data_IF_251676868078
#
_entry.id   IF_251676868078
#
_cell.length_a   1.000
_cell.length_b   1.000
_cell.length_c   1.000
_cell.angle_alpha   90.00
_cell.angle_beta   90.00
_cell.angle_gamma   90.00
#
_symmetry.space_group_name_H-M   'P 1'
#
loop_
_entity.id
_entity.type
_entity.pdbx_description
1 polymer ?
#
# COMPACT_ATOMS: atom_id res chain seq x y z
N UNK A 1 -14.89 67.62 -17.50
CA UNK A 1 -12.96 68.13 -17.76
C UNK A 1 -12.68 66.94 -17.76
N UNK A 2 -11.68 66.18 -18.15
CA UNK A 2 -11.21 66.18 -19.88
C UNK A 2 -11.21 64.75 -20.39
N UNK A 3 -11.86 64.25 -21.67
CA UNK A 3 -11.88 63.68 -22.29
C UNK A 3 -10.44 63.95 -22.92
N UNK A 4 -9.62 62.82 -23.29
CA UNK A 4 -9.13 62.78 -24.68
C UNK A 4 -7.61 61.93 -24.13
N UNK A 5 -7.73 60.99 -25.11
CA UNK A 5 -6.29 59.57 -25.18
C UNK A 5 -6.85 58.31 -25.49
N UNK A 6 -7.58 58.49 -26.54
CA UNK A 6 -7.85 57.18 -27.44
C UNK A 6 -6.79 56.66 -28.17
N UNK A 7 -6.87 55.32 -28.18
CA UNK A 7 -6.85 54.61 -29.24
C UNK A 7 -4.65 54.51 -29.75
N UNK A 8 -4.11 53.42 -29.14
CA UNK A 8 -2.99 53.18 -30.15
C UNK A 8 -2.75 51.18 -30.11
N UNK A 9 -3.18 50.40 -28.83
CA UNK A 9 -2.77 49.15 -29.00
C UNK A 9 -3.65 48.76 -28.75
N UNK A 10 -4.28 48.44 -29.65
CA UNK A 10 -5.27 47.53 -29.91
C UNK A 10 -5.36 46.88 -31.57
N UNK A 11 -4.16 47.18 -32.04
CA UNK A 11 -3.61 46.31 -33.50
C UNK A 11 -2.73 45.77 -33.22
N UNK A 12 -1.49 45.33 -32.74
CA UNK A 12 -0.54 44.39 -32.30
C UNK A 12 -1.11 42.75 -31.85
N UNK A 13 -2.08 42.71 -31.00
CA UNK A 13 -2.14 41.66 -30.69
C UNK A 13 -3.05 40.51 -31.69
N UNK A 14 -4.10 40.87 -32.69
CA UNK A 14 -4.90 40.45 -33.83
C UNK A 14 -3.78 39.60 -34.69
N UNK A 15 -2.19 40.07 -35.26
CA UNK A 15 -2.12 39.92 -35.84
C UNK A 15 -0.89 38.26 -35.52
N UNK A 16 -1.07 38.10 -34.24
CA UNK A 16 0.14 36.85 -33.54
C UNK A 16 -1.00 35.47 -33.59
N UNK A 17 -2.36 36.05 -33.54
CA UNK A 17 -3.00 34.15 -33.53
C UNK A 17 -3.61 33.80 -34.80
N UNK A 18 -3.18 34.41 -35.97
CA UNK A 18 -3.30 33.50 -37.18
C UNK A 18 -1.90 33.83 -38.12
N UNK A 19 -0.62 33.44 -37.14
CA UNK A 19 0.53 32.26 -37.38
C UNK A 19 0.75 31.40 -36.68
N UNK A 20 0.00 31.13 -36.13
CA UNK A 20 0.48 29.33 -35.02
C UNK A 20 -0.79 28.32 -35.63
N UNK A 21 -0.55 28.32 -37.08
CA UNK A 21 -1.29 27.20 -37.74
C UNK A 21 -0.72 26.69 -39.36
N UNK A 22 0.87 27.33 -39.15
CA UNK A 22 1.79 26.57 -39.85
C UNK A 22 3.31 26.88 -39.55
N UNK A 23 3.29 25.99 -38.92
CA UNK A 23 4.83 25.49 -38.54
C UNK A 23 4.95 24.43 -37.50
N UNK A 24 4.73 23.41 -38.48
CA UNK A 24 4.83 21.94 -37.68
C UNK A 24 7.00 21.64 -37.25
N UNK A 25 7.48 22.64 -36.80
CA UNK A 25 8.96 22.39 -36.59
C UNK A 25 9.15 21.47 -35.16
N UNK A 26 9.31 20.46 -35.10
CA UNK A 26 10.62 20.02 -34.26
C UNK A 26 10.78 20.66 -32.73
N UNK A 27 10.43 21.17 -32.13
CA UNK A 27 11.03 21.83 -30.92
C UNK A 27 12.27 21.32 -29.93
N UNK A 28 13.26 21.57 -30.98
CA UNK A 28 14.80 21.01 -29.82
C UNK A 28 14.77 21.92 -28.59
N UNK A 29 14.79 21.67 -27.59
CA UNK A 29 15.28 21.70 -26.23
C UNK A 29 16.35 21.89 -26.10
N UNK A 30 16.75 23.41 -26.19
CA UNK A 30 18.14 23.71 -25.86
C UNK A 30 18.41 23.93 -24.17
N UNK A 31 18.94 22.80 -23.77
CA UNK A 31 19.41 23.51 -21.91
C UNK A 31 20.66 24.16 -22.04
N UNK A 32 20.23 24.64 -20.88
CA UNK A 32 21.56 26.07 -20.82
C UNK A 32 22.78 25.11 -20.10
N UNK A 33 24.34 25.30 -20.31
CA UNK A 33 25.55 25.14 -19.85
C UNK A 33 25.46 25.32 -18.49
N UNK A 34 26.10 24.41 -17.20
CA UNK A 34 25.68 25.22 -16.14
C UNK A 34 27.42 24.52 -15.86
N UNK A 35 27.88 25.65 -15.19
CA UNK A 35 29.21 25.68 -14.79
C UNK A 35 29.95 24.70 -13.69
N UNK A 36 30.68 24.13 -13.09
CA UNK A 36 31.02 23.49 -12.43
C UNK A 36 30.75 24.08 -11.11
N UNK A 37 30.56 23.41 -9.94
CA UNK A 37 30.83 23.82 -8.78
C UNK A 37 32.30 23.32 -8.40
N UNK A 38 33.19 23.71 -7.73
CA UNK A 38 33.97 23.66 -6.85
C UNK A 38 34.30 22.29 -5.81
N UNK A 39 35.36 21.63 -5.76
CA UNK A 39 35.27 20.57 -4.95
C UNK A 39 36.01 21.13 -3.67
N UNK A 40 35.54 20.75 -2.63
CA UNK A 40 35.86 20.58 -1.42
C UNK A 40 36.68 18.99 -1.13
N UNK A 41 38.04 19.29 -0.52
CA UNK A 41 38.81 18.05 0.27
C UNK A 41 38.24 16.46 0.74
N UNK A 42 38.62 16.05 0.36
CA UNK A 42 38.60 14.11 1.25
C UNK A 42 39.76 13.35 0.27
N UNK A 43 41.21 13.15 1.27
CA UNK A 43 42.21 12.54 0.95
C UNK A 43 42.20 11.24 0.80
N UNK A 44 41.81 10.31 -0.52
CA UNK A 44 42.54 8.76 -0.28
C UNK A 44 43.80 8.69 -1.37
N UNK A 45 44.20 7.68 -1.19
CA UNK A 45 45.36 7.58 -2.28
C UNK A 45 44.93 7.34 -3.18
N UNK A 46 45.56 7.97 -4.46
CA UNK A 46 45.43 7.80 -5.75
C UNK A 46 46.44 6.73 -6.65
N UNK A 47 46.54 6.22 -7.21
CA UNK A 47 47.53 5.26 -8.14
C UNK A 47 47.69 6.35 -9.12
N UNK A 48 48.48 6.23 -9.67
CA UNK A 48 48.62 7.42 -11.23
C UNK A 48 47.84 7.13 -12.15
N UNK A 49 46.94 8.18 -12.12
CA UNK A 49 45.62 7.74 -13.71
C UNK A 49 46.51 7.62 -15.16
N UNK A 50 46.19 6.78 -15.69
CA UNK A 50 46.75 6.43 -16.82
C UNK A 50 45.32 7.14 -17.33
N UNK A 51 45.13 8.26 -18.23
CA UNK A 51 44.14 8.92 -18.64
C UNK A 51 43.37 7.75 -19.82
N UNK A 52 42.41 7.14 -19.71
CA UNK A 52 42.00 5.96 -20.63
C UNK A 52 41.49 7.30 -21.22
N UNK A 53 41.87 7.17 -22.22
CA UNK A 53 41.02 8.06 -24.16
C UNK A 53 39.80 7.17 -24.15
N UNK A 54 38.45 7.65 -23.63
CA UNK A 54 37.32 6.96 -23.56
C UNK A 54 36.88 7.53 -25.04
N UNK A 55 36.43 6.93 -25.82
CA UNK A 55 35.78 6.71 -27.05
C UNK A 55 34.67 7.59 -26.96
N UNK A 56 34.72 8.64 -27.81
CA UNK A 56 32.91 9.12 -27.22
C UNK A 56 32.07 9.55 -29.16
N UNK A 57 33.10 8.25 -30.06
CA UNK A 57 32.25 8.43 -30.97
C UNK A 57 30.84 7.95 -31.67
N UNK A 58 30.61 7.02 -30.80
CA UNK A 58 29.24 6.61 -31.24
C UNK A 58 28.20 7.75 -30.80
N UNK A 59 27.25 6.67 -31.82
CA UNK A 59 25.44 7.90 -31.45
C UNK A 59 24.88 7.31 -30.57
N UNK A 60 24.60 8.35 -29.90
CA UNK A 60 23.38 7.62 -29.28
C UNK A 60 22.11 7.45 -29.55
N UNK A 61 21.75 8.00 -30.23
CA UNK A 61 20.18 7.96 -31.09
C UNK A 61 20.40 6.21 -31.29
N UNK A 62 21.40 5.40 -31.64
CA UNK A 62 21.23 3.98 -32.13
C UNK A 62 20.67 3.16 -31.45
N UNK A 63 20.89 3.82 -30.00
CA UNK A 63 20.19 2.69 -29.00
C UNK A 63 18.66 2.83 -28.40
N UNK A 64 18.05 3.56 -29.22
CA UNK A 64 16.80 3.87 -28.92
C UNK A 64 16.14 2.61 -29.58
N UNK A 65 15.22 1.55 -28.96
CA UNK A 65 14.40 0.62 -29.11
C UNK A 65 13.24 0.91 -29.47
N UNK A 66 12.62 0.12 -30.55
CA UNK A 66 11.17 0.72 -30.84
C UNK A 66 10.73 0.12 -29.79
N UNK A 67 10.40 -0.89 -28.47
CA UNK A 67 9.54 -0.15 -27.29
C UNK A 67 9.76 0.74 -26.58
N UNK A 68 10.52 1.75 -26.95
CA UNK A 68 10.59 2.89 -25.96
C UNK A 68 9.68 4.36 -26.48
N UNK A 69 8.92 4.10 -25.31
CA UNK A 69 8.09 5.46 -25.50
C UNK A 69 8.81 6.55 -25.25
N UNK A 70 8.26 7.59 -25.65
CA UNK A 70 9.09 9.34 -25.77
C UNK A 70 9.94 9.61 -24.62
N UNK A 71 8.70 9.56 -23.55
CA UNK A 71 9.42 9.81 -22.07
C UNK A 71 10.89 8.70 -22.33
N UNK A 72 10.27 7.90 -21.38
CA UNK A 72 11.28 6.75 -21.66
C UNK A 72 12.67 6.60 -22.01
N UNK A 73 12.71 7.05 -23.78
CA UNK A 73 13.62 7.35 -24.34
C UNK A 73 14.63 8.42 -24.33
N UNK A 74 13.76 9.93 -23.89
CA UNK A 74 14.26 10.92 -23.22
C UNK A 74 14.92 10.82 -21.87
N UNK A 75 14.44 9.97 -21.17
CA UNK A 75 15.51 9.73 -19.97
C UNK A 75 16.88 9.16 -20.38
N UNK A 76 16.77 8.36 -20.95
CA UNK A 76 17.96 7.68 -21.99
C UNK A 76 19.00 8.45 -22.29
N UNK A 77 18.36 8.83 -23.02
CA UNK A 77 19.30 9.88 -23.45
C UNK A 77 19.91 11.02 -23.27
N UNK A 78 18.79 11.66 -22.04
CA UNK A 78 19.40 12.61 -21.78
C UNK A 78 21.15 12.21 -20.62
N UNK A 79 20.56 10.64 -19.85
CA UNK A 79 21.55 10.15 -19.20
C UNK A 79 22.82 9.74 -19.82
N UNK A 80 22.59 9.58 -21.12
CA UNK A 80 23.91 9.38 -22.13
C UNK A 80 24.68 10.81 -22.36
N UNK A 81 23.74 11.53 -23.00
CA UNK A 81 24.18 12.44 -23.22
C UNK A 81 25.35 13.62 -22.29
N UNK A 82 24.42 13.18 -20.91
CA UNK A 82 25.19 14.27 -19.69
C UNK A 82 26.43 13.59 -19.39
N UNK A 83 26.72 11.91 -19.13
CA UNK A 83 27.68 11.39 -19.21
C UNK A 83 28.68 10.24 -19.80
N UNK A 84 28.21 10.89 -21.40
CA UNK A 84 28.81 10.31 -22.54
C UNK A 84 30.81 10.76 -22.15
N UNK A 85 31.07 12.00 -21.58
CA UNK A 85 32.82 12.39 -21.48
C UNK A 85 33.00 11.54 -20.41
N UNK A 86 32.49 10.92 -19.66
CA UNK A 86 33.30 10.33 -18.14
C UNK A 86 33.03 9.19 -17.95
N UNK A 87 32.08 8.39 -18.72
CA UNK A 87 31.91 6.81 -18.53
C UNK A 87 31.98 6.29 -19.70
N UNK A 88 32.46 4.86 -19.68
CA UNK A 88 32.95 4.23 -21.47
C UNK A 88 31.71 3.58 -21.55
N UNK A 89 30.91 3.58 -22.98
CA UNK A 89 29.82 3.17 -23.60
C UNK A 89 29.22 1.87 -23.25
N UNK A 90 29.73 0.79 -22.64
CA UNK A 90 29.38 -0.59 -22.26
C UNK A 90 28.96 -0.18 -21.12
N UNK A 91 29.53 0.73 -20.11
CA UNK A 91 28.91 1.02 -18.76
C UNK A 91 27.72 2.14 -19.01
N UNK A 92 27.81 2.92 -19.89
CA UNK A 92 26.71 3.85 -19.46
C UNK A 92 25.85 3.52 -19.98
N UNK A 93 25.60 2.74 -21.34
CA UNK A 93 24.28 2.17 -22.15
C UNK A 93 23.06 1.48 -21.07
N UNK A 94 23.84 0.72 -20.39
CA UNK A 94 22.82 -0.19 -19.10
C UNK A 94 22.77 0.52 -17.63
N UNK A 95 23.61 1.53 -17.75
CA UNK A 95 23.22 2.76 -16.50
C UNK A 95 22.31 3.66 -17.16
N UNK A 96 21.78 4.10 -18.26
CA UNK A 96 20.74 4.83 -18.30
C UNK A 96 19.84 3.72 -18.88
N UNK A 97 20.31 2.47 -19.04
CA UNK A 97 18.53 1.69 -19.07
C UNK A 97 17.90 1.80 -17.52
N UNK A 98 18.97 1.35 -16.66
CA UNK A 98 19.11 0.85 -15.50
C UNK A 98 18.29 2.59 -14.64
N UNK A 99 18.81 3.53 -14.85
CA UNK A 99 17.66 4.73 -14.39
C UNK A 99 16.68 5.51 -14.61
N UNK A 100 16.48 4.53 -16.48
CA UNK A 100 15.13 4.88 -16.86
C UNK A 100 14.73 4.17 -16.45
N UNK A 101 14.35 2.71 -16.22
CA UNK A 101 13.43 1.98 -15.23
C UNK A 101 13.25 2.65 -14.35
N UNK A 102 14.38 2.64 -13.51
CA UNK A 102 13.99 3.40 -12.06
C UNK A 102 12.90 4.05 -11.94
N UNK A 103 13.39 5.16 -12.97
CA UNK A 103 12.38 6.49 -12.79
C UNK A 103 11.06 6.01 -13.35
N UNK A 104 10.93 5.70 -14.53
CA UNK A 104 9.75 5.38 -15.49
C UNK A 104 8.68 4.21 -14.70
N UNK A 105 9.23 2.95 -14.13
CA UNK A 105 8.58 2.11 -13.51
C UNK A 105 9.15 1.74 -12.08
N UNK A 106 9.58 2.51 -11.64
CA UNK A 106 9.50 2.20 -9.95
C UNK A 106 10.95 0.80 -9.96
N UNK A 107 11.66 0.45 -11.24
CA UNK A 107 12.21 -0.68 -10.43
C UNK A 107 13.55 -0.55 -9.48
N UNK A 108 13.69 -1.30 -9.07
CA UNK A 108 14.91 -0.97 -7.83
C UNK A 108 15.80 -2.30 -7.94
N UNK A 109 16.90 -1.82 -8.14
CA UNK A 109 18.22 -2.54 -8.14
C UNK A 109 19.30 -2.59 -7.00
N UNK A 110 20.05 -3.73 -6.52
CA UNK A 110 21.29 -3.66 -5.70
C UNK A 110 21.38 -2.38 -5.28
N UNK A 111 21.81 -2.63 -4.05
CA UNK A 111 21.70 -0.51 -2.65
C UNK A 111 23.31 -0.10 -3.73
N UNK A 112 24.20 -0.68 -3.93
CA UNK A 112 25.34 -0.10 -4.16
C UNK A 112 24.80 0.63 -5.65
N UNK A 113 24.10 -0.26 -6.44
CA UNK A 113 23.63 0.26 -7.89
C UNK A 113 22.60 1.37 -7.81
N UNK A 114 22.26 1.61 -6.65
CA UNK A 114 20.50 1.74 -6.71
C UNK A 114 21.20 3.59 -6.21
N UNK A 115 22.63 3.64 -5.72
CA UNK A 115 22.93 4.90 -4.89
C UNK A 115 24.04 5.40 -5.95
N UNK A 116 24.73 4.97 -6.95
CA UNK A 116 25.21 5.42 -8.11
C UNK A 116 24.37 6.03 -9.18
N UNK A 117 22.76 5.02 -9.52
CA UNK A 117 21.99 6.08 -10.09
C UNK A 117 21.47 7.18 -9.42
N UNK A 118 21.43 7.37 -8.57
CA UNK A 118 20.62 8.53 -7.47
C UNK A 118 21.91 9.71 -7.76
N UNK A 119 23.07 9.20 -7.20
CA UNK A 119 24.33 10.55 -7.57
C UNK A 119 24.34 10.77 -9.28
N UNK A 120 24.42 9.87 -10.01
CA UNK A 120 24.48 10.15 -11.42
C UNK A 120 23.34 10.55 -12.23
N UNK A 121 22.52 10.29 -11.84
CA UNK A 121 21.31 10.53 -12.28
C UNK A 121 19.96 12.14 -11.34
N UNK A 122 21.18 12.87 -10.65
CA UNK A 122 19.67 13.81 -10.13
C UNK A 122 19.29 14.76 -10.92
N UNK A 123 20.48 15.41 -11.38
CA UNK A 123 20.13 16.68 -12.40
C UNK A 123 19.04 16.07 -13.56
N UNK A 124 18.54 15.44 -14.24
CA UNK A 124 17.56 14.61 -14.87
C UNK A 124 16.57 13.92 -13.90
N UNK A 125 16.75 13.67 -12.92
CA UNK A 125 15.38 13.27 -11.95
C UNK A 125 14.48 14.22 -11.95
N UNK A 126 15.28 15.61 -11.27
CA UNK A 126 14.77 16.89 -11.20
C UNK A 126 13.60 17.38 -12.10
N UNK A 127 14.56 17.39 -13.49
CA UNK A 127 13.51 17.87 -14.54
C UNK A 127 12.57 16.82 -15.26
N UNK A 128 12.88 15.64 -14.76
CA UNK A 128 11.48 14.77 -15.26
C UNK A 128 10.55 14.90 -13.86
N UNK A 129 10.64 14.91 -12.94
CA UNK A 129 9.88 15.27 -11.73
C UNK A 129 9.24 16.49 -11.94
N UNK A 130 9.67 17.37 -11.86
CA UNK A 130 9.41 19.22 -12.49
C UNK A 130 7.95 18.57 -13.87
N UNK A 131 8.83 18.04 -14.77
CA UNK A 131 7.42 17.47 -16.19
C UNK A 131 7.15 16.66 -16.14
N UNK A 132 6.88 15.72 -14.50
CA UNK A 132 5.31 14.91 -14.46
C UNK A 132 4.53 15.48 -13.00
N UNK A 133 5.16 16.41 -12.31
CA UNK A 133 4.14 17.31 -11.21
C UNK A 133 3.56 18.24 -12.52
N UNK A 134 3.97 18.93 -13.76
CA UNK A 134 3.15 19.97 -14.28
C UNK A 134 2.47 19.14 -15.49
N UNK A 135 2.21 18.17 -15.32
CA UNK A 135 1.41 17.16 -16.25
C UNK A 135 -0.19 17.11 -15.62
N UNK A 136 -0.84 18.19 -16.18
CA UNK A 136 -2.37 18.40 -15.72
C UNK A 136 -3.29 17.25 -15.99
N UNK A 137 -3.67 16.46 -14.97
CA UNK A 137 -5.05 15.70 -15.28
C UNK A 137 -5.55 16.50 -15.34
N UNK A 138 -6.23 16.12 -17.34
CA UNK A 138 -7.54 15.88 -18.06
C UNK A 138 -8.84 16.08 -17.44
N UNK A 139 -9.22 16.82 -16.54
CA UNK A 139 -10.52 16.70 -15.99
C UNK A 139 -11.62 17.00 -16.81
N UNK A 140 -12.51 16.31 -17.70
CA UNK A 140 -13.39 16.43 -18.73
C UNK A 140 -14.03 17.29 -17.97
N UNK A 141 -14.67 18.52 -18.33
CA UNK A 141 -15.77 19.39 -17.30
C UNK A 141 -17.08 19.85 -18.38
N UNK A 142 -18.40 19.13 -18.72
CA UNK A 142 -18.96 19.98 -19.27
C UNK A 142 -18.85 21.63 -19.43
N UNK A 143 -18.95 21.81 -20.79
CA UNK A 143 -18.93 23.18 -21.26
C UNK A 143 -19.28 24.31 -20.87
N UNK A 144 -20.87 24.41 -20.42
CA UNK A 144 -21.38 25.29 -19.52
C UNK A 144 -20.79 25.12 -17.97
N UNK A 145 -20.82 24.63 -17.48
CA UNK A 145 -19.90 24.43 -16.07
C UNK A 145 -18.40 25.45 -16.67
N UNK A 146 -17.68 25.12 -17.02
CA UNK A 146 -16.45 25.17 -17.41
C UNK A 146 -16.74 27.31 -17.74
N UNK A 147 -17.84 27.68 -18.28
CA UNK A 147 -17.81 28.80 -19.03
C UNK A 147 -18.51 29.77 -17.30
N UNK A 148 -19.49 28.84 -16.55
CA UNK A 148 -19.92 29.88 -15.25
C UNK A 148 -18.38 29.66 -14.53
N UNK A 149 -17.61 28.78 -14.22
CA UNK A 149 -16.28 28.72 -13.51
C UNK A 149 -15.02 30.21 -14.29
N UNK A 150 -15.02 30.29 -15.08
CA UNK A 150 -14.32 31.34 -15.74
C UNK A 150 -15.29 32.68 -15.80
N UNK A 151 -16.31 33.35 -15.60
CA UNK A 151 -17.23 34.01 -15.14
C UNK A 151 -17.30 34.55 -13.93
N UNK A 152 -16.92 33.46 -12.98
CA UNK A 152 -17.06 33.77 -11.74
C UNK A 152 -15.49 33.95 -11.07
N UNK A 153 -14.09 34.36 -12.10
CA UNK A 153 -12.96 33.80 -11.86
C UNK A 153 -12.53 32.59 -11.41
N UNK A 154 -13.32 31.83 -10.58
CA UNK A 154 -12.84 30.76 -9.63
C UNK A 154 -12.05 29.82 -10.23
N UNK A 155 -10.55 29.13 -10.19
CA UNK A 155 -9.88 28.31 -10.87
C UNK A 155 -10.62 26.74 -10.11
N UNK A 156 -10.31 25.89 -11.39
CA UNK A 156 -11.30 24.77 -11.21
C UNK A 156 -10.90 23.75 -9.85
N UNK A 157 -9.52 24.04 -9.46
CA UNK A 157 -8.97 23.01 -8.34
C UNK A 157 -9.84 23.29 -7.20
N UNK A 158 -10.05 24.84 -7.01
CA UNK A 158 -10.59 25.45 -5.90
C UNK A 158 -12.34 25.08 -5.94
N UNK A 159 -12.76 24.98 -7.06
CA UNK A 159 -14.14 24.94 -7.31
C UNK A 159 -14.16 23.42 -7.21
N UNK A 160 -13.30 22.63 -7.39
CA UNK A 160 -13.36 20.58 -7.29
C UNK A 160 -13.25 20.34 -6.04
N UNK A 161 -12.28 21.81 -4.94
CA UNK A 161 -11.83 21.28 -3.79
C UNK A 161 -13.07 21.69 -2.61
N UNK A 162 -14.03 22.78 -3.41
CA UNK A 162 -15.31 23.17 -2.53
C UNK A 162 -15.94 22.25 -2.45
N UNK A 163 -16.32 21.56 -3.99
CA UNK A 163 -17.31 20.85 -4.11
C UNK A 163 -17.10 19.29 -2.97
N UNK A 164 -16.05 18.65 -3.24
CA UNK A 164 -15.67 17.53 -2.50
C UNK A 164 -15.80 18.09 -0.72
N UNK A 165 -15.07 19.51 -0.42
CA UNK A 165 -15.78 19.55 0.89
C UNK A 165 -17.05 19.69 1.60
N UNK A 166 -17.97 19.90 0.20
CA UNK A 166 -19.22 20.28 0.43
C UNK A 166 -19.82 18.61 1.04
N UNK A 167 -19.63 17.86 -0.30
CA UNK A 167 -19.98 16.52 0.13
C UNK A 167 -19.37 15.94 1.12
N UNK A 168 -18.54 16.57 1.10
CA UNK A 168 -17.51 15.67 2.65
C UNK A 168 -17.95 15.41 3.67
N UNK A 169 -18.30 17.93 4.04
CA UNK A 169 -19.38 17.79 4.82
C UNK A 169 -20.47 16.51 5.34
N UNK A 170 -21.40 16.60 4.08
CA UNK A 170 -22.48 15.89 4.49
C UNK A 170 -22.31 14.43 5.05
N UNK A 171 -21.43 14.16 4.88
CA UNK A 171 -20.84 12.81 5.27
C UNK A 171 -20.63 12.23 6.26
N UNK A 172 -20.11 13.61 6.76
CA UNK A 172 -19.40 13.49 8.51
C UNK A 172 -19.77 13.66 9.29
N UNK A 173 -19.85 13.10 10.78
CA UNK A 173 -20.65 12.72 11.55
C UNK A 173 -21.21 14.32 12.38
N UNK A 174 -22.39 14.25 12.79
CA UNK A 174 -22.65 15.82 13.02
C UNK A 174 -22.46 15.71 15.03
N UNK A 175 -21.77 16.57 15.20
CA UNK A 175 -21.47 16.50 16.84
C UNK A 175 -21.94 17.73 17.22
N UNK A 176 -22.26 18.52 18.17
CA UNK A 176 -23.18 17.93 19.20
C UNK A 176 -24.74 17.51 18.50
N UNK A 177 -25.38 16.41 18.35
CA UNK A 177 -26.74 16.29 17.89
C UNK A 177 -27.64 16.72 18.51
N UNK A 178 -28.88 17.48 17.60
CA UNK A 178 -29.92 18.23 17.85
C UNK A 178 -31.22 17.61 17.47
N UNK A 179 -31.31 17.37 16.55
CA UNK A 179 -32.38 16.61 15.89
C UNK A 179 -32.30 14.82 15.57
N UNK A 180 -33.20 14.29 15.14
CA UNK A 180 -33.47 13.20 14.99
C UNK A 180 -32.84 13.12 13.35
N UNK A 181 -32.94 14.54 12.36
CA UNK A 181 -32.14 14.19 11.16
C UNK A 181 -30.27 13.86 11.20
N UNK A 182 -29.87 14.79 12.39
CA UNK A 182 -28.47 14.54 12.50
C UNK A 182 -28.28 13.49 13.15
N UNK A 183 -28.87 12.34 14.20
CA UNK A 183 -28.92 11.14 14.51
C UNK A 183 -28.62 10.16 12.72
N UNK A 184 -29.86 10.36 12.14
CA UNK A 184 -29.67 9.98 11.02
C UNK A 184 -28.79 10.06 10.28
N UNK A 185 -28.08 10.80 10.38
CA UNK A 185 -26.33 11.06 9.60
C UNK A 185 -25.16 10.74 10.20
N UNK A 186 -25.62 10.05 11.57
CA UNK A 186 -24.46 9.76 12.48
C UNK A 186 -24.26 8.24 11.97
N UNK A 187 -25.48 7.97 12.19
CA UNK A 187 -25.90 6.32 11.80
C UNK A 187 -25.72 5.71 10.24
N UNK A 188 -24.31 4.39 10.89
CA UNK A 188 -24.10 3.95 9.22
C UNK A 188 -24.36 2.71 9.88
N UNK A 189 -25.34 2.21 8.95
CA UNK A 189 -25.53 0.08 8.77
C UNK A 189 -24.30 -0.13 8.81
N UNK A 190 -23.78 -1.20 9.30
CA UNK A 190 -22.63 -1.89 9.47
C UNK A 190 -23.19 -3.51 9.15
N UNK A 191 -22.66 -4.07 8.87
CA UNK A 191 -22.82 -5.85 8.12
C UNK A 191 -23.57 -6.17 8.47
N UNK A 192 -25.15 -5.32 7.93
CA UNK A 192 -26.17 -5.41 8.36
C UNK A 192 -26.65 -5.78 9.81
N UNK A 193 -25.87 -5.52 10.95
CA UNK A 193 -26.12 -6.16 12.18
C UNK A 193 -26.01 -4.89 13.07
N UNK A 194 -27.38 -4.86 13.84
CA UNK A 194 -27.74 -4.11 14.93
C UNK A 194 -26.11 -3.61 15.93
N UNK A 195 -25.78 -5.33 16.63
CA UNK A 195 -24.97 -4.88 17.30
C UNK A 195 -23.48 -4.07 16.56
N UNK A 196 -23.02 -4.53 15.22
CA UNK A 196 -22.30 -3.48 15.22
C UNK A 196 -21.96 -2.00 14.20
N UNK A 197 -23.24 -1.38 14.21
CA UNK A 197 -23.93 -0.33 14.34
C UNK A 197 -23.64 0.47 15.70
N UNK A 198 -24.90 -0.10 16.90
CA UNK A 198 -24.41 0.57 17.86
C UNK A 198 -23.14 0.28 18.54
N UNK A 199 -22.52 -0.67 18.26
CA UNK A 199 -20.77 -0.03 19.03
C UNK A 199 -19.81 0.73 17.92
N UNK A 200 -20.29 0.80 16.70
CA UNK A 200 -19.54 1.58 16.07
C UNK A 200 -19.98 3.59 16.63
N UNK A 201 -21.33 3.57 16.49
CA UNK A 201 -22.11 4.83 17.08
C UNK A 201 -21.61 4.91 18.33
N UNK A 202 -21.13 4.47 18.85
CA UNK A 202 -20.97 4.19 20.78
C UNK A 202 -19.68 5.25 20.78
N UNK A 203 -18.66 4.59 19.28
CA UNK A 203 -17.27 5.11 19.77
C UNK A 203 -17.63 6.31 19.12
N UNK A 204 -18.33 6.86 18.18
CA UNK A 204 -18.08 8.34 17.91
C UNK A 204 -18.65 9.31 19.02
N UNK A 205 -19.07 8.84 20.16
CA UNK A 205 -18.77 9.59 21.32
C UNK A 205 -20.53 10.60 21.40
N UNK A 206 -21.22 10.15 20.05
CA UNK A 206 -21.98 11.38 20.26
C UNK A 206 -23.61 10.63 20.05
N UNK A 207 -24.01 9.44 19.85
CA UNK A 207 -25.11 9.15 19.94
C UNK A 207 -25.02 7.46 20.13
N UNK A 208 -26.61 6.87 21.03
CA UNK A 208 -26.23 5.63 20.91
C UNK A 208 -27.86 5.12 20.77
N UNK A 209 -27.90 4.15 20.38
CA UNK A 209 -29.30 3.63 19.99
C UNK A 209 -29.23 2.04 21.57
N UNK A 210 -30.51 2.97 22.01
CA UNK A 210 -31.17 1.74 23.31
C UNK A 210 -32.58 1.28 22.94
N UNK A 211 -32.39 -0.18 23.71
CA UNK A 211 -34.15 -0.51 23.41
C UNK A 211 -34.67 -1.03 25.04
N UNK A 212 -35.35 -0.28 25.36
CA UNK A 212 -36.56 -0.90 26.57
C UNK A 212 -37.48 -1.71 26.35
N UNK A 213 -37.87 -2.65 27.40
CA UNK A 213 -38.78 -3.21 27.59
C UNK A 213 -39.95 -2.94 28.70
N UNK A 214 -41.62 -2.85 28.53
CA UNK A 214 -42.54 -2.52 29.56
C UNK A 214 -42.99 -4.40 29.73
N UNK A 215 -43.23 -4.63 31.05
CA UNK A 215 -44.34 -5.25 30.67
C UNK A 215 -45.65 -5.60 30.38
N UNK A 216 -46.31 -5.65 29.36
CA UNK A 216 -48.00 -6.01 29.66
C UNK A 216 -48.94 -6.72 30.61
N UNK A 217 -49.99 -7.10 30.57
CA UNK A 217 -50.74 -8.34 30.59
C UNK A 217 -50.78 -9.56 30.28
N UNK A 218 -50.60 -10.50 31.01
CA UNK A 218 -50.45 -11.57 30.29
C UNK A 218 -49.53 -12.24 29.75
N UNK A 219 -48.28 -12.22 30.44
CA UNK A 219 -46.91 -12.46 29.73
C UNK A 219 -46.25 -11.97 28.79
N UNK A 220 -47.01 -10.67 27.98
CA UNK A 220 -46.71 -9.95 26.77
C UNK A 220 -46.21 -9.30 27.31
N UNK A 221 -44.35 -8.70 26.07
CA UNK A 221 -44.08 -7.42 26.28
C UNK A 221 -43.50 -6.39 25.57
N UNK A 222 -43.94 -5.05 26.02
CA UNK A 222 -43.92 -4.03 24.57
C UNK A 222 -41.89 -3.64 24.65
N UNK A 223 -41.77 -3.82 23.28
CA UNK A 223 -40.57 -3.02 23.36
C UNK A 223 -40.21 -2.22 22.28
N UNK A 224 -39.87 -1.19 22.43
CA UNK A 224 -39.62 -0.12 22.38
C UNK A 224 -37.91 0.58 21.95
N UNK A 225 -37.54 0.70 20.65
CA UNK A 225 -36.17 1.09 20.62
C UNK A 225 -36.12 2.86 20.22
N UNK A 226 -35.19 2.92 21.05
CA UNK A 226 -34.86 5.08 21.04
C UNK A 226 -33.65 4.51 20.36
N UNK A 227 -32.79 6.23 19.81
CA UNK A 227 -31.53 6.66 19.34
C UNK A 227 -31.68 8.03 19.87
N UNK A 228 -30.72 7.94 20.95
CA UNK A 228 -30.66 8.69 22.05
C UNK A 228 -31.96 8.95 22.95
N UNK A 229 -32.27 10.17 22.71
CA UNK A 229 -33.72 9.94 23.24
C UNK A 229 -35.19 10.26 22.52
N UNK A 230 -34.95 10.13 20.96
CA UNK A 230 -36.13 10.24 20.03
C UNK A 230 -36.60 8.53 20.11
N UNK A 231 -37.73 8.16 20.23
CA UNK A 231 -38.47 7.01 19.55
C UNK A 231 -38.47 7.05 18.43
N UNK A 232 -38.01 5.44 18.08
CA UNK A 232 -38.17 4.78 16.14
C UNK A 232 -39.63 3.69 16.31
N UNK A 233 -38.77 2.56 16.97
CA UNK A 233 -40.25 1.68 16.57
C UNK A 233 -40.37 1.16 17.75
N UNK A 234 -41.56 0.41 17.87
CA UNK A 234 -42.27 -0.60 19.14
C UNK A 234 -42.81 -1.73 18.16
N UNK A 235 -42.55 -2.57 19.07
CA UNK A 235 -43.38 -4.03 19.02
C UNK A 235 -43.63 -4.83 20.17
N UNK A 236 -44.99 -5.72 19.94
CA UNK A 236 -45.72 -6.19 21.31
C UNK A 236 -45.57 -7.56 20.87
N UNK A 237 -45.59 -8.14 22.06
CA UNK A 237 -46.23 -9.52 21.56
C UNK A 237 -45.04 -10.83 22.90
N UNK A 238 -45.20 -11.72 23.05
CA UNK A 238 -44.03 -12.59 23.74
C UNK A 238 -42.37 -12.05 24.24
N UNK A 239 -41.96 -11.94 24.77
CA UNK A 239 -40.20 -11.21 24.81
C UNK A 239 -39.41 -11.38 23.72
N UNK A 240 -39.54 -12.99 23.49
CA UNK A 240 -38.47 -12.85 22.31
C UNK A 240 -39.03 -12.30 20.99
N UNK A 241 -40.01 -12.34 20.91
CA UNK A 241 -40.85 -12.09 19.40
C UNK A 241 -41.06 -10.35 19.57
N UNK A 242 -41.26 -9.91 20.35
CA UNK A 242 -41.14 -8.67 20.04
C UNK A 242 -40.25 -7.94 20.74
N UNK A 243 -38.94 -8.21 21.15
CA UNK A 243 -37.62 -8.29 20.93
C UNK A 243 -37.71 -8.37 19.41
N UNK A 244 -37.55 -9.99 18.57
CA UNK A 244 -37.11 -9.86 17.53
C UNK A 244 -37.56 -8.88 16.66
N UNK A 245 -39.13 -8.36 16.31
CA UNK A 245 -39.69 -7.62 15.64
C UNK A 245 -39.13 -6.36 15.96
N UNK A 246 -39.11 -5.97 17.07
CA UNK A 246 -38.26 -4.42 17.75
C UNK A 246 -37.24 -4.37 16.47
N UNK A 247 -36.43 -4.94 16.81
CA UNK A 247 -34.87 -5.50 16.04
C UNK A 247 -34.63 -4.97 14.50
N UNK A 248 -35.89 -6.12 14.07
CA UNK A 248 -36.16 -5.85 12.72
C UNK A 248 -36.69 -4.69 12.00
N UNK A 249 -38.01 -4.23 13.02
CA UNK A 249 -38.31 -3.15 12.00
C UNK A 249 -37.55 -2.05 12.24
N UNK A 250 -36.75 -1.82 13.34
CA UNK A 250 -35.43 -0.94 13.76
C UNK A 250 -34.51 -0.40 11.92
N UNK A 251 -34.27 -2.26 12.01
CA UNK A 251 -32.90 -2.21 11.08
C UNK A 251 -33.71 -1.72 9.64
N UNK A 252 -34.98 -1.87 9.65
CA UNK A 252 -35.54 -1.70 8.01
C UNK A 252 -36.16 0.25 7.75
N UNK A 253 -35.82 0.37 8.80
CA UNK A 253 -36.03 1.95 9.14
C UNK A 253 -34.65 2.86 9.21
N UNK A 254 -33.54 1.63 9.58
CA UNK A 254 -32.07 2.33 9.30
C UNK A 254 -31.74 2.31 8.05
N UNK A 255 -32.39 1.12 7.42
CA UNK A 255 -31.92 1.05 6.11
C UNK A 255 -32.49 1.81 5.07
N UNK A 256 -33.19 2.41 5.46
CA UNK A 256 -34.62 3.28 4.95
C UNK A 256 -33.86 4.76 4.76
N UNK A 257 -33.54 5.15 6.29
CA UNK A 257 -32.82 6.74 5.81
C UNK A 257 -31.46 6.61 5.96
N UNK A 258 -30.39 5.83 6.57
CA UNK A 258 -29.08 5.66 6.71
C UNK A 258 -28.56 5.10 5.76
N UNK A 259 -26.89 5.40 5.41
CA UNK A 259 -26.08 4.34 4.58
C UNK A 259 -25.62 3.26 5.16
N UNK A 260 -25.59 2.22 4.30
CA UNK A 260 -25.08 1.05 4.66
C UNK A 260 -23.68 0.46 4.15
N UNK A 261 -23.13 -0.22 5.39
CA UNK A 261 -21.49 -0.18 4.77
C UNK A 261 -21.24 -1.66 5.29
N UNK A 262 -21.21 -2.73 4.30
CA UNK A 262 -20.63 -4.24 4.46
C UNK A 262 -19.72 -4.51 3.84
N UNK A 263 -19.08 -5.06 4.69
CA UNK A 263 -17.45 -5.60 4.00
C UNK A 263 -17.60 -6.97 3.46
N UNK A 264 -16.93 -7.00 2.03
CA UNK A 264 -16.89 -8.21 1.53
C UNK A 264 -16.06 -8.98 2.18
N UNK A 265 -16.62 -9.99 2.69
CA UNK A 265 -15.97 -11.20 2.71
C UNK A 265 -15.88 -12.10 1.44
N UNK A 266 -14.48 -11.99 1.46
CA UNK A 266 -13.69 -13.08 -0.05
C UNK A 266 -14.47 -14.31 0.45
N UNK A 267 -14.72 -15.51 -0.29
CA UNK A 267 -14.94 -16.70 0.46
C UNK A 267 -13.99 -17.67 -0.95
N UNK A 268 -13.50 -17.46 -1.43
CA UNK A 268 -12.69 -18.18 -2.26
C UNK A 268 -11.59 -19.24 -1.63
N UNK A 269 -11.23 -20.26 -1.61
CA UNK A 269 -10.90 -21.35 -1.32
C UNK A 269 -9.12 -21.56 -0.59
N UNK A 270 -8.82 -20.54 -1.15
CA UNK A 270 -7.48 -20.07 -0.33
C UNK A 270 -6.75 -19.07 -0.15
N UNK A 271 -8.03 -18.17 0.22
CA UNK A 271 -7.37 -16.91 1.18
C UNK A 271 -6.79 -16.80 2.45
N UNK A 272 -5.35 -16.97 1.45
CA UNK A 272 -4.06 -16.31 2.21
C UNK A 272 -3.64 -15.32 1.02
N UNK A 273 -2.93 -13.87 2.14
CA UNK A 273 -2.19 -12.88 1.07
C UNK A 273 -1.18 -12.57 1.79
N UNK A 274 -0.31 -13.80 2.69
CA UNK A 274 1.04 -13.72 3.81
C UNK A 274 1.32 -15.21 3.61
N UNK A 275 2.52 -15.45 2.74
CA UNK A 275 2.85 -16.70 2.40
C UNK A 275 3.85 -17.21 3.81
N UNK A 276 4.43 -18.41 3.73
CA UNK A 276 5.59 -18.72 4.72
C UNK A 276 6.71 -18.99 4.18
N UNK A 277 7.28 -17.62 4.58
CA UNK A 277 8.74 -17.41 4.29
C UNK A 277 9.90 -17.71 5.19
N UNK A 278 10.32 -18.54 4.95
CA UNK A 278 11.68 -19.48 5.63
C UNK A 278 12.47 -18.72 5.64
N UNK A 279 13.23 -19.26 6.57
CA UNK A 279 14.65 -18.65 6.88
C UNK A 279 15.82 -18.76 5.95
N UNK A 280 16.54 -17.68 5.01
CA UNK A 280 17.14 -17.53 4.35
C UNK A 280 18.54 -18.82 4.27
N UNK A 281 18.69 -18.93 5.60
CA UNK A 281 20.10 -19.59 6.18
C UNK A 281 19.89 -21.35 6.12
N UNK A 282 18.71 -21.09 5.97
CA UNK A 282 18.08 -23.28 5.58
C UNK A 282 18.48 -23.26 3.80
N UNK A 283 18.07 -22.16 3.34
CA UNK A 283 18.31 -22.34 1.65
C UNK A 283 19.53 -22.82 0.80
N UNK A 284 20.33 -21.43 1.81
CA UNK A 284 22.23 -22.09 1.96
C UNK A 284 22.77 -23.25 2.19
N UNK A 285 22.01 -23.45 2.98
CA UNK A 285 22.91 -25.31 3.99
C UNK A 285 22.33 -25.83 3.04
N UNK A 286 21.90 -26.18 2.07
CA UNK A 286 21.42 -27.03 1.50
C UNK A 286 22.22 -27.30 -0.15
N UNK A 287 23.02 -26.35 -0.56
CA UNK A 287 23.85 -25.99 -1.61
C UNK A 287 24.95 -27.30 -1.20
N UNK A 288 25.35 -27.92 -2.44
CA UNK A 288 26.23 -29.13 -2.27
C UNK A 288 27.38 -28.15 -3.12
N UNK A 289 28.74 -28.67 -2.28
CA UNK A 289 29.83 -28.11 -2.72
C UNK A 289 30.21 -28.34 -4.37
N UNK A 290 30.55 -26.61 -5.15
CA UNK A 290 30.15 -26.79 -6.59
C UNK A 290 31.70 -27.70 -7.05
N UNK A 291 31.45 -27.98 -8.29
CA UNK A 291 31.89 -29.09 -8.91
C UNK A 291 33.50 -28.60 -9.53
N UNK A 292 33.31 -27.27 -9.40
CA UNK A 292 34.66 -26.57 -9.45
C UNK A 292 35.44 -26.20 -8.40
N UNK A 293 34.94 -26.58 -6.86
CA UNK A 293 35.46 -26.25 -5.64
C UNK A 293 36.94 -27.02 -5.60
N UNK A 294 37.86 -26.74 -5.67
CA UNK A 294 39.39 -27.38 -5.12
C UNK A 294 38.47 -28.40 -4.48
N UNK A 295 38.19 -28.86 -3.52
CA UNK A 295 37.47 -29.95 -2.58
C UNK A 295 36.75 -30.78 -3.05
N UNK A 296 36.45 -30.18 -3.84
CA UNK A 296 35.47 -31.26 -4.88
C UNK A 296 36.20 -32.11 -5.62
N UNK A 297 36.96 -31.12 -6.84
CA UNK A 297 38.12 -31.86 -7.16
C UNK A 297 39.04 -32.73 -6.71
N UNK A 298 39.45 -32.76 -5.41
CA UNK A 298 39.89 -33.16 -4.61
C UNK A 298 39.70 -34.64 -4.34
N UNK A 299 38.24 -34.54 -3.41
CA UNK A 299 37.34 -35.71 -3.60
C UNK A 299 37.18 -36.55 -4.34
N UNK A 300 37.13 -35.94 -5.19
CA UNK A 300 36.81 -37.21 -6.94
C UNK A 300 38.06 -37.68 -7.38
N UNK A 301 38.80 -37.16 -6.85
CA UNK A 301 40.98 -37.46 -7.24
C UNK A 301 41.08 -38.95 -6.42
N UNK A 302 40.38 -38.87 -5.09
CA UNK A 302 40.37 -39.28 -3.94
C UNK A 302 39.36 -41.00 -4.08
N UNK A 303 38.50 -41.10 -5.10
CA UNK A 303 37.65 -41.83 -5.54
C UNK A 303 35.96 -41.49 -4.60
N UNK A 304 35.84 -40.34 -4.59
CA UNK A 304 34.51 -40.14 -4.36
C UNK A 304 33.93 -39.73 -5.50
N UNK A 305 32.62 -40.34 -5.76
CA UNK A 305 31.72 -40.13 -6.91
C UNK A 305 30.67 -39.13 -7.06
N UNK A 306 30.47 -38.79 -5.83
CA UNK A 306 29.48 -37.52 -5.63
C UNK A 306 28.21 -38.42 -5.09
N UNK A 307 27.84 -39.38 -5.22
CA UNK A 307 26.63 -40.06 -5.01
C UNK A 307 26.57 -40.87 -3.89
N UNK A 308 27.48 -41.37 -3.42
CA UNK A 308 28.29 -42.48 -2.50
C UNK A 308 29.40 -42.31 -1.50
N UNK A 309 29.18 -42.39 -0.42
CA UNK A 309 30.11 -42.29 0.94
C UNK A 309 31.40 -42.76 0.48
N UNK A 310 32.75 -41.92 0.74
CA UNK A 310 33.75 -42.18 0.68
C UNK A 310 34.47 -43.37 1.43
N UNK A 311 34.92 -44.76 0.21
CA UNK A 311 35.84 -45.73 1.05
C UNK A 311 35.41 -47.01 0.10
N UNK A 312 36.08 -47.64 0.65
CA UNK A 312 35.75 -49.57 -0.12
C UNK A 312 34.70 -50.25 -0.54
N UNK A 313 33.80 -49.50 0.74
CA UNK A 313 32.67 -50.20 0.61
C UNK A 313 31.30 -48.80 0.76
N UNK A 314 32.06 -48.27 0.28
CA UNK A 314 31.02 -46.28 -0.05
C UNK A 314 30.69 -46.24 1.46
N UNK A 315 31.14 -46.59 2.40
CA UNK A 315 30.74 -46.89 3.95
C UNK A 315 30.88 -44.87 4.45
N UNK A 316 30.99 -44.36 3.66
CA UNK A 316 31.40 -42.86 3.84
C UNK A 316 30.27 -42.14 4.37
N UNK A 317 30.17 -41.05 4.84
CA UNK A 317 29.22 -40.23 5.22
C UNK A 317 28.63 -38.89 3.73
N UNK A 318 27.78 -39.70 3.54
CA UNK A 318 26.91 -38.99 2.06
C UNK A 318 26.49 -38.12 2.29
N UNK A 319 25.84 -37.07 2.87
CA UNK A 319 25.39 -35.89 3.31
C UNK A 319 26.21 -34.98 4.44
N UNK A 320 26.43 -33.77 4.53
CA UNK A 320 27.29 -33.11 4.95
C UNK A 320 26.78 -32.96 6.60
N UNK A 321 27.54 -32.92 7.27
CA UNK A 321 27.72 -33.33 8.80
C UNK A 321 26.95 -31.31 9.18
N UNK A 322 25.79 -31.96 9.17
CA UNK A 322 24.99 -31.25 9.89
C UNK A 322 25.59 -30.30 11.06
N UNK A 323 26.21 -29.12 11.42
CA UNK A 323 26.32 -28.58 12.37
C UNK A 323 25.41 -27.03 12.52
N UNK A 324 24.53 -28.32 13.81
CA UNK A 324 23.60 -26.97 14.26
C UNK A 324 24.28 -25.50 15.08
N UNK A 325 23.93 -24.90 14.54
CA UNK A 325 24.33 -23.69 15.06
C UNK A 325 24.01 -23.56 16.13
N UNK A 326 24.74 -23.20 17.48
CA UNK A 326 25.00 -23.21 18.85
C UNK A 326 25.18 -21.24 18.96
N UNK A 327 24.37 -20.63 18.82
CA UNK A 327 24.63 -18.94 19.12
C UNK A 327 24.91 -19.16 20.33
N UNK A 328 25.76 -18.91 21.52
CA UNK A 328 26.25 -18.98 22.44
C UNK A 328 27.51 -19.63 22.54
N UNK A 329 28.83 -18.96 22.51
CA UNK A 329 29.80 -19.33 22.89
C UNK A 329 30.44 -19.93 24.10
N UNK A 330 29.46 -21.69 24.12
CA UNK A 330 29.60 -21.87 25.43
C UNK A 330 29.96 -23.53 24.63
N UNK A 331 31.00 -24.15 25.02
CA UNK A 331 31.74 -25.94 24.74
C UNK A 331 30.15 -26.63 25.18
N UNK A 332 31.28 -27.94 23.85
CA UNK A 332 29.82 -29.16 24.07
C UNK A 332 30.33 -29.60 26.16
N UNK A 333 28.87 -29.62 26.44
CA UNK A 333 28.62 -30.26 27.45
C UNK A 333 28.73 -29.22 28.72
N UNK A 334 27.51 -28.26 28.58
CA UNK A 334 27.25 -27.46 29.66
C UNK A 334 26.06 -27.51 30.05
N UNK A 335 25.75 -27.68 31.16
CA UNK A 335 24.84 -28.34 32.17
C UNK A 335 24.05 -27.41 32.90
N UNK A 336 23.65 -26.55 32.40
CA UNK A 336 22.86 -25.48 33.27
C UNK A 336 21.27 -25.12 33.05
N UNK A 337 20.61 -25.82 33.73
CA UNK A 337 19.11 -25.79 33.77
C UNK A 337 18.70 -24.08 34.39
N UNK A 338 17.74 -23.72 32.76
CA UNK A 338 17.61 -22.40 32.73
C UNK A 338 16.20 -22.38 33.63
N UNK A 339 15.82 -21.37 33.87
CA UNK A 339 14.43 -20.53 35.23
C UNK A 339 13.33 -21.19 33.79
N UNK A 340 12.47 -21.53 34.67
CA UNK A 340 10.89 -22.00 33.98
C UNK A 340 10.11 -20.71 32.65
N UNK A 341 10.23 -19.43 33.11
CA UNK A 341 9.39 -18.46 32.69
C UNK A 341 10.15 -17.95 30.95
N UNK A 342 11.73 -18.28 30.89
CA UNK A 342 11.84 -17.65 29.60
C UNK A 342 12.25 -18.85 28.72
N UNK A 343 12.52 -20.09 29.28
CA UNK A 343 12.30 -21.95 28.44
C UNK A 343 11.16 -21.79 26.97
N UNK A 344 10.38 -21.51 27.09
CA UNK A 344 9.33 -21.27 25.96
C UNK A 344 9.60 -21.07 24.86
N UNK A 345 9.75 -19.41 25.11
CA UNK A 345 9.90 -18.20 23.82
C UNK A 345 11.49 -19.12 22.96
N UNK A 346 12.57 -19.08 23.94
CA UNK A 346 13.38 -19.19 23.23
C UNK A 346 13.99 -20.79 22.26
N UNK A 347 13.32 -21.84 22.61
CA UNK A 347 13.20 -23.30 22.19
C UNK A 347 11.96 -23.14 21.03
N UNK A 348 11.24 -21.89 20.85
CA UNK A 348 10.05 -21.62 19.54
C UNK A 348 11.11 -20.73 18.98
N UNK A 349 11.95 -20.02 19.12
CA UNK A 349 12.75 -19.19 18.55
C UNK A 349 13.94 -19.97 17.59
N UNK A 350 14.43 -20.82 18.37
CA UNK A 350 15.31 -21.65 17.74
C UNK A 350 14.80 -23.01 17.04
N UNK A 351 13.39 -23.32 17.00
CA UNK A 351 12.96 -24.69 15.89
C UNK A 351 12.16 -23.71 14.85
N UNK A 352 11.93 -22.65 15.50
CA UNK A 352 11.15 -21.80 14.23
C UNK A 352 11.66 -21.66 12.94
N UNK A 353 11.26 -22.07 11.61
CA UNK A 353 11.68 -22.17 10.30
C UNK A 353 11.70 -20.80 9.44
N UNK A 354 10.70 -19.33 10.54
CA UNK A 354 10.37 -18.82 9.54
C UNK A 354 11.06 -17.08 9.54
N UNK A 355 11.54 -16.41 8.85
CA UNK A 355 11.91 -15.35 9.09
C UNK A 355 11.31 -14.46 9.76
N UNK A 356 11.94 -14.68 10.75
CA UNK A 356 10.88 -13.79 11.95
C UNK A 356 11.52 -11.91 11.90
N UNK A 357 12.34 -11.42 11.14
CA UNK A 357 12.22 -10.38 11.03
C UNK A 357 11.82 -9.59 9.93
N UNK A 358 11.30 -10.41 8.94
CA UNK A 358 10.68 -10.22 7.69
C UNK A 358 9.05 -9.80 8.32
N UNK A 359 8.79 -11.00 9.16
CA UNK A 359 6.92 -10.74 9.72
C UNK A 359 7.12 -9.44 10.62
N UNK A 360 8.38 -9.53 11.51
CA UNK A 360 7.99 -8.24 12.39
C UNK A 360 8.24 -6.36 11.31
N UNK A 361 9.23 -6.95 10.41
CA UNK A 361 8.87 -5.66 9.73
C UNK A 361 7.70 -5.52 8.44
N UNK A 362 6.77 -6.34 8.51
CA UNK A 362 5.49 -6.23 8.21
C UNK A 362 4.55 -6.09 8.63
N UNK A 363 4.93 -6.28 10.47
CA UNK A 363 4.15 -5.54 11.53
C UNK A 363 3.86 -4.41 11.49
N UNK A 364 5.47 -3.95 11.51
CA UNK A 364 5.38 -2.66 11.53
C UNK A 364 4.45 -1.94 10.43
N UNK A 365 4.92 -2.46 9.01
CA UNK A 365 4.48 -1.44 7.96
C UNK A 365 2.95 -1.65 7.96
N UNK A 366 2.01 -2.93 8.64
CA UNK A 366 0.52 -2.78 8.47
C UNK A 366 -0.12 -1.44 9.97
N UNK A 367 1.08 -1.38 10.97
CA UNK A 367 0.25 -0.11 11.56
C UNK A 367 0.96 1.07 10.76
N UNK A 368 1.49 1.17 10.27
CA UNK A 368 1.97 2.79 9.19
C UNK A 368 1.14 2.89 8.58
N UNK A 369 0.63 1.53 7.75
CA UNK A 369 0.14 1.67 6.57
C UNK A 369 -1.88 1.80 6.65
N UNK A 370 -1.89 1.55 7.88
CA UNK A 370 -3.38 0.64 8.50
C UNK A 370 -4.09 0.07 7.12
N UNK A 371 -3.88 -0.59 6.57
CA UNK A 371 -4.63 -1.47 5.07
C UNK A 371 -6.38 -1.82 5.74
N UNK A 372 -7.04 -1.48 4.71
CA UNK A 372 -8.33 -1.74 4.79
C UNK A 372 -8.96 -3.22 4.48
N UNK A 373 -7.82 -4.46 4.84
CA UNK A 373 -8.14 -5.78 4.35
C UNK A 373 -7.33 -6.53 5.62
N UNK A 374 -7.87 -7.76 5.96
CA UNK A 374 -7.05 -8.81 6.72
C UNK A 374 -5.93 -9.16 6.30
N UNK A 375 -4.53 -8.83 7.14
CA UNK A 375 -3.33 -10.14 6.37
C UNK A 375 -3.85 -11.41 7.00
N UNK A 376 -4.42 -12.21 6.11
CA UNK A 376 -4.88 -13.95 6.49
C UNK A 376 -3.28 -14.32 5.79
N UNK A 377 -2.23 -15.17 7.09
CA UNK A 377 -1.27 -16.38 7.05
C UNK A 377 -1.40 -17.27 6.16
N UNK A 378 -0.82 -17.92 5.38
CA UNK A 378 -0.89 -19.17 5.03
C UNK A 378 -1.20 -20.14 6.25
N UNK A 379 -1.97 -21.48 5.59
CA UNK A 379 -1.98 -22.23 6.59
C UNK A 379 -1.28 -23.34 7.06
N UNK A 380 0.25 -23.41 6.15
CA UNK A 380 1.46 -24.30 6.24
C UNK A 380 2.17 -23.29 7.52
N UNK A 381 1.36 -22.87 8.20
CA UNK A 381 2.47 -22.38 9.71
C UNK A 381 1.94 -23.37 10.90
N UNK A 382 3.04 -23.37 11.32
CA UNK A 382 2.72 -24.64 12.30
C UNK A 382 2.41 -23.92 13.57
N UNK A 383 1.92 -24.77 14.39
CA UNK A 383 0.92 -24.04 15.87
C UNK A 383 2.20 -23.11 16.66
N UNK A 384 3.31 -23.76 16.87
CA UNK A 384 4.67 -22.64 17.35
C UNK A 384 4.44 -21.43 16.74
N UNK A 385 4.83 -21.38 15.34
CA UNK A 385 4.46 -20.54 14.94
C UNK A 385 3.51 -19.29 14.85
N UNK A 386 2.11 -20.20 15.01
CA UNK A 386 1.33 -19.12 14.86
C UNK A 386 1.31 -18.03 16.31
N UNK A 387 1.49 -19.47 17.64
CA UNK A 387 1.76 -18.70 19.24
C UNK A 387 3.05 -17.32 18.91
N UNK A 388 3.86 -17.68 18.46
CA UNK A 388 4.84 -16.13 18.18
C UNK A 388 4.67 -15.29 17.50
N UNK A 389 3.80 -15.41 16.22
CA UNK A 389 3.02 -14.17 15.32
C UNK A 389 1.78 -13.83 16.19
N UNK A 390 1.23 -14.47 17.03
CA UNK A 390 0.57 -13.88 17.95
C UNK A 390 0.97 -12.61 18.90
N UNK A 391 2.05 -13.52 19.82
CA UNK A 391 3.25 -12.66 20.84
C UNK A 391 3.68 -11.79 20.17
N UNK A 392 3.91 -11.40 18.23
CA UNK A 392 4.45 -10.65 17.70
C UNK A 392 3.27 -9.62 17.81
N UNK A 393 2.35 -9.99 17.61
CA UNK A 393 1.23 -8.92 16.94
C UNK A 393 0.49 -7.91 19.00
N UNK A 394 0.79 -9.21 19.38
CA UNK A 394 0.57 -8.51 21.07
C UNK A 394 1.45 -6.89 21.30
N UNK A 395 2.96 -7.43 21.33
CA UNK A 395 3.69 -6.11 21.10
C UNK A 395 3.62 -5.43 20.44
N UNK A 396 3.42 -5.18 19.57
CA UNK A 396 2.57 -3.88 18.47
C UNK A 396 1.24 -3.11 18.92
N UNK A 397 0.46 -4.31 19.61
CA UNK A 397 -1.13 -4.30 19.90
C UNK A 397 -1.94 -4.10 18.56
N UNK A 398 -1.30 -4.92 17.63
CA UNK A 398 -2.45 -5.65 16.80
C UNK A 398 -3.39 -6.44 17.39
N UNK A 399 -4.63 -5.95 16.62
CA UNK A 399 -5.44 -6.91 16.67
C UNK A 399 -5.42 -8.12 16.13
N UNK A 400 -5.28 -9.70 16.83
CA UNK A 400 -5.02 -10.68 15.82
C UNK A 400 -5.91 -11.90 16.23
N UNK A 401 -6.63 -12.87 15.53
CA UNK A 401 -7.55 -13.75 15.88
C UNK A 401 -7.03 -15.09 14.67
N UNK A 402 -7.57 -16.28 15.33
CA UNK A 402 -7.23 -17.62 15.11
C UNK A 402 -8.26 -17.75 13.94
N UNK A 403 -8.73 -17.70 13.02
CA UNK A 403 -10.02 -18.63 11.86
C UNK A 403 -9.48 -19.71 11.64
N UNK A 404 -10.53 -20.58 11.58
CA UNK A 404 -10.71 -22.05 10.70
C UNK A 404 -11.18 -22.01 9.68
N UNK A 405 -9.70 -22.56 8.57
CA UNK A 405 -10.41 -22.83 7.09
C UNK A 405 -11.66 -23.55 6.95
N UNK A 406 -12.13 -23.43 5.77
CA UNK A 406 -12.99 -24.69 5.16
C UNK A 406 -12.49 -25.88 5.46
N UNK A 407 -11.49 -26.72 5.39
CA UNK A 407 -10.66 -27.75 5.50
C UNK A 407 -10.61 -28.07 7.20
N UNK A 408 -10.79 -27.03 8.37
CA UNK A 408 -10.51 -27.27 9.36
C UNK A 408 -8.89 -26.69 9.82
N UNK A 409 -8.12 -26.42 8.93
CA UNK A 409 -6.89 -26.17 9.24
C UNK A 409 -7.19 -24.68 9.78
N UNK A 410 -6.22 -24.51 10.97
CA UNK A 410 -5.95 -22.98 11.42
C UNK A 410 -5.07 -22.09 11.19
N UNK A 411 -5.83 -20.89 10.09
CA UNK A 411 -4.78 -19.60 10.17
C UNK A 411 -5.03 -18.26 11.09
N UNK A 412 -3.64 -17.99 10.94
CA UNK A 412 -3.11 -16.63 12.21
C UNK A 412 -3.99 -15.69 10.82
N UNK A 413 -4.25 -14.48 11.67
CA UNK A 413 -4.97 -13.32 10.69
C UNK A 413 -4.43 -11.90 12.20
N UNK A 414 -4.09 -11.10 10.76
CA UNK A 414 -4.06 -9.90 11.72
C UNK A 414 -4.93 -9.31 11.30
N UNK A 415 -6.07 -8.38 11.99
CA UNK A 415 -7.55 -7.75 11.93
C UNK A 415 -7.44 -6.49 11.11
N UNK A 416 -7.99 -6.23 10.07
CA UNK A 416 -7.51 -5.10 9.58
C UNK A 416 -7.69 -3.79 10.58
N UNK A 417 -7.54 -2.61 10.49
CA UNK A 417 -8.07 -1.31 11.53
C UNK A 417 -9.27 -0.95 11.33
N UNK A 418 -9.74 -1.22 11.99
CA UNK A 418 -11.17 -0.51 12.29
C UNK A 418 -11.69 0.37 11.50
N UNK A 419 -11.83 0.94 10.43
CA UNK A 419 -11.66 2.28 9.68
C UNK A 419 -13.56 2.48 9.77
N UNK A 420 -13.18 4.18 10.55
CA UNK A 420 -14.98 4.52 10.47
C UNK A 420 -15.75 4.32 9.34
N UNK A 421 -17.07 4.14 9.64
CA UNK A 421 -17.81 3.73 8.51
C UNK A 421 -18.09 5.27 7.48
N UNK A 422 -18.19 6.51 8.15
CA UNK A 422 -17.93 7.67 7.67
C UNK A 422 -16.52 7.86 6.52
N UNK A 423 -15.53 7.35 7.10
CA UNK A 423 -14.64 7.60 6.34
C UNK A 423 -14.63 6.76 5.13
N UNK A 424 -15.20 5.48 5.50
CA UNK A 424 -15.12 4.47 4.08
C UNK A 424 -16.55 4.82 3.23
N UNK A 425 -17.58 6.09 3.57
CA UNK A 425 -18.23 6.45 2.70
C UNK A 425 -17.55 7.59 2.30
N UNK A 426 -16.86 8.29 2.52
CA UNK A 426 -16.10 9.12 2.06
C UNK A 426 -15.07 8.67 0.67
N UNK A 427 -14.41 7.75 1.28
CA UNK A 427 -13.29 6.88 0.39
C UNK A 427 -14.22 6.14 -1.19
N UNK A 428 -15.40 5.75 -0.65
CA UNK A 428 -16.09 5.19 -1.71
C UNK A 428 -16.95 6.16 -2.56
N UNK A 429 -17.58 6.87 -2.11
CA UNK A 429 -18.27 7.74 -2.57
C UNK A 429 -18.30 8.97 -3.41
N UNK A 430 -17.20 9.78 -2.98
CA UNK A 430 -16.09 11.25 -3.15
C UNK A 430 -15.43 10.67 -3.91
N UNK A 431 -13.84 9.99 -2.96
CA UNK A 431 -12.76 9.78 -3.70
C UNK A 431 -12.79 8.77 -4.61
N UNK A 432 -13.84 7.53 -4.98
CA UNK A 432 -14.08 6.52 -5.74
C UNK A 432 -12.81 5.79 -5.47
N UNK A 433 -11.98 4.90 -4.20
CA UNK A 433 -11.23 4.87 -4.40
C UNK A 433 -11.05 3.10 -4.68
N UNK A 434 -10.44 2.60 -5.44
CA UNK A 434 -10.78 1.23 -6.02
C UNK A 434 -10.76 0.24 -5.25
N UNK A 435 -9.54 0.42 -4.47
CA UNK A 435 -9.46 -0.97 -3.24
C UNK A 435 -10.45 -0.50 -2.32
N UNK A 436 -11.21 0.61 -1.79
CA UNK A 436 -12.21 0.42 -0.94
C UNK A 436 -13.20 0.06 -1.77
N UNK A 437 -14.05 0.31 -3.23
CA UNK A 437 -14.93 -0.30 -3.68
C UNK A 437 -14.97 -2.01 -4.03
N UNK A 438 -13.20 -2.42 -3.82
CA UNK A 438 -13.39 -3.90 -3.76
C UNK A 438 -13.86 -4.26 -2.65
N UNK A 439 -13.35 -4.06 -1.65
CA UNK A 439 -13.44 -4.44 0.11
C UNK A 439 -14.60 -4.22 0.67
N UNK A 440 -15.26 -3.34 -0.05
CA UNK A 440 -16.60 -2.56 1.11
C UNK A 440 -17.45 -2.12 0.12
N UNK A 441 -18.91 -2.64 0.39
CA UNK A 441 -20.02 -2.31 -0.46
C UNK A 441 -20.52 -1.33 0.57
N UNK A 442 -21.36 0.23 -0.65
CA UNK A 442 -21.58 0.87 -0.28
C UNK A 442 -23.21 0.95 -0.73
N UNK A 443 -24.05 0.74 0.02
CA UNK A 443 -25.33 0.82 -0.24
C UNK A 443 -26.08 2.44 0.32
N UNK A 444 -26.62 3.26 -0.88
CA UNK A 444 -27.08 4.45 -0.23
C UNK A 444 -28.62 4.04 0.58
N UNK A 445 -29.22 5.49 1.11
CA UNK A 445 -30.46 5.03 1.90
C UNK A 445 -31.74 4.76 0.71
N UNK A 446 -32.68 3.96 1.37
CA UNK A 446 -34.13 3.47 0.01
C UNK A 446 -34.39 4.71 -0.54
N UNK A 447 -34.35 5.90 0.30
CA UNK A 447 -35.20 7.05 0.69
C UNK A 447 -35.00 8.09 -1.07
N UNK A 448 -33.33 7.84 -1.16
CA UNK A 448 -32.56 8.76 -1.91
C UNK A 448 -32.53 7.70 -3.52
N UNK A 449 -33.55 6.49 -3.20
CA UNK A 449 -33.80 5.90 -5.17
C UNK A 449 -34.84 6.44 -5.39
N UNK A 450 -35.91 6.86 -4.92
CA UNK A 450 -37.20 7.17 -4.95
C UNK A 450 -37.26 8.20 -6.04
N UNK A 451 -36.01 9.87 -5.24
CA UNK A 451 -36.08 10.49 -5.83
C UNK A 451 -35.20 11.39 -7.33
N UNK A 452 -34.91 9.94 -7.61
CA UNK A 452 -33.89 9.55 -9.17
C UNK A 452 -34.86 9.14 -10.16
N UNK A 453 -35.84 8.50 -9.81
CA UNK A 453 -36.92 8.14 -11.03
C UNK A 453 -37.66 9.15 -11.17
#
# INVERSE_FOLDING_TARGET
RRKVGLSRNKRKLRTKRRLLRKSGEKGRVVVPKLKPMDSGSYGGVWQENQERIIATDWDIESYRSPADTLALWNLKKWFMELHKEYIAEDELVPLAQAFANSKAYGCVYPPAMMERLEQLGEPIARVYQNLRSTKSVRHLVPAGKAALLELRQVPYDQHYAALVSRQTANLRPVIPVRRLADIFQNIVVVNNSLKDTVQWLERLGASTISIAMCPLMHETFEVKAYADNFFITKAAGPYEQAYAGCVTNLMEILKWYCYQVNYRRHLDVNEYNVERLLRPDLEEANVMIDSNNVGYRMLRRLGWTGEAGLGSHQQGIVKPIEVGRHNYRRGLGSSCKWPKTLRGLKRLHTECQMDIPFYQQLMESFIQRKPYYDLIFSPEFTEAERILLTRMADRYRIRCETRLTLNGLSQFVLVRYPFPPHEILVQVLIYEHPLFKKFFEVIPPKLCSINKS
#
